data_IF_509867910960
#
_entry.id   IF_509867910960
#
_cell.length_a   1.000
_cell.length_b   1.000
_cell.length_c   1.000
_cell.angle_alpha   90.00
_cell.angle_beta   90.00
_cell.angle_gamma   90.00
#
_symmetry.space_group_name_H-M   'P 1'
#
loop_
_entity.id
_entity.type
_entity.pdbx_description
1 polymer ?
#
# COMPACT_ATOMS: atom_id res chain seq x y z
N UNK A 1 -14.39 -18.79 22.45
CA UNK A 1 -12.75 -18.65 22.97
C UNK A 1 -12.22 -17.98 21.64
N UNK A 2 -11.65 -16.36 22.09
CA UNK A 2 -10.63 -16.58 21.67
C UNK A 2 -9.44 -16.57 21.78
N UNK A 3 -9.34 -17.98 20.84
CA UNK A 3 -7.96 -18.12 20.51
C UNK A 3 -6.86 -16.85 20.17
N UNK A 4 -6.02 -16.86 21.10
CA UNK A 4 -5.08 -16.45 20.57
C UNK A 4 -3.88 -16.49 19.00
N UNK A 5 -4.46 -16.29 18.34
CA UNK A 5 -3.63 -16.65 16.67
C UNK A 5 -1.90 -16.23 16.96
N UNK A 6 -1.51 -17.27 17.27
CA UNK A 6 0.20 -17.48 17.57
C UNK A 6 0.41 -17.37 15.95
N UNK A 7 1.03 -16.58 15.65
CA UNK A 7 1.17 -16.75 14.43
C UNK A 7 3.09 -17.15 14.06
N UNK A 8 3.78 -17.31 15.09
CA UNK A 8 5.34 -18.24 15.15
C UNK A 8 4.96 -19.67 15.64
N UNK A 9 3.32 -20.37 15.30
CA UNK A 9 3.10 -21.68 15.26
C UNK A 9 4.30 -22.45 14.24
N UNK A 10 4.62 -23.29 14.33
CA UNK A 10 5.09 -24.31 13.25
C UNK A 10 4.12 -24.72 12.24
N UNK A 11 2.52 -24.63 12.59
CA UNK A 11 1.48 -24.73 11.49
C UNK A 11 1.53 -23.11 10.41
N UNK A 12 2.20 -22.22 10.58
CA UNK A 12 2.66 -21.23 9.73
C UNK A 12 3.77 -20.78 9.25
N UNK A 13 4.94 -21.80 9.38
CA UNK A 13 6.15 -21.58 9.10
C UNK A 13 6.80 -21.01 7.28
N UNK A 14 5.77 -20.98 6.91
CA UNK A 14 6.02 -20.64 5.50
C UNK A 14 5.10 -19.10 5.63
N UNK A 15 6.44 -18.37 5.55
CA UNK A 15 6.09 -16.87 5.07
C UNK A 15 5.50 -16.75 4.06
N UNK A 16 5.25 -17.42 3.26
CA UNK A 16 4.26 -17.11 2.11
C UNK A 16 2.68 -17.02 2.19
N UNK A 17 2.30 -18.29 3.58
CA UNK A 17 1.17 -18.43 4.00
C UNK A 17 0.66 -16.92 4.91
N UNK A 18 2.00 -15.63 5.72
CA UNK A 18 1.32 -14.96 6.45
C UNK A 18 1.61 -13.67 5.71
N UNK A 19 2.08 -13.66 4.45
CA UNK A 19 2.05 -12.54 3.54
C UNK A 19 1.12 -12.98 2.78
N UNK A 20 0.70 -13.57 2.35
CA UNK A 20 -0.75 -14.15 1.64
C UNK A 20 -2.09 -13.63 3.17
N UNK A 21 -2.10 -13.96 4.14
CA UNK A 21 -3.17 -13.65 4.84
C UNK A 21 -2.77 -11.88 5.14
N UNK A 22 -1.80 -11.59 5.38
CA UNK A 22 -2.14 -10.09 4.73
C UNK A 22 -2.29 -9.39 3.46
N UNK A 23 -2.62 -9.96 2.68
CA UNK A 23 -2.35 -9.94 0.97
C UNK A 23 -4.14 -9.47 1.25
N UNK A 24 -4.23 -10.60 1.64
CA UNK A 24 -6.08 -11.09 1.84
C UNK A 24 -6.75 -10.33 2.90
N UNK A 25 -6.11 -9.77 3.86
CA UNK A 25 -6.96 -8.67 4.76
C UNK A 25 -7.27 -7.18 3.44
N UNK A 26 -6.59 -6.99 3.09
CA UNK A 26 -6.80 -5.75 2.55
C UNK A 26 -7.63 -5.90 1.21
N UNK A 27 -7.22 -6.99 0.62
CA UNK A 27 -8.09 -7.23 -0.45
C UNK A 27 -9.86 -7.26 -0.24
N UNK A 28 -10.14 -7.99 0.75
CA UNK A 28 -11.09 -8.07 1.55
C UNK A 28 -12.02 -7.24 2.42
N UNK A 29 -11.22 -6.44 2.52
CA UNK A 29 -12.08 -4.89 3.29
C UNK A 29 -13.16 -4.06 2.09
N UNK A 30 -14.21 -3.94 2.55
CA UNK A 30 -15.38 -3.49 1.87
C UNK A 30 -14.88 -1.95 1.18
N UNK A 31 -14.08 -1.66 1.83
CA UNK A 31 -13.65 -0.30 1.30
C UNK A 31 -12.15 -0.49 1.11
N UNK A 32 -11.07 -0.16 0.48
CA UNK A 32 -9.71 -0.12 -0.30
C UNK A 32 -9.41 0.66 0.99
N UNK A 33 -7.75 0.62 1.59
CA UNK A 33 -7.30 1.09 2.51
C UNK A 33 -7.19 2.95 2.00
N UNK A 34 -6.88 2.91 0.61
CA UNK A 34 -6.95 4.18 0.34
C UNK A 34 -8.09 5.14 0.09
N UNK A 35 -9.48 4.32 0.12
CA UNK A 35 -10.57 4.80 0.24
C UNK A 35 -11.33 4.93 -1.20
N UNK A 36 -12.32 4.73 -1.74
CA UNK A 36 -12.79 4.82 -3.16
C UNK A 36 -12.56 6.35 -3.55
N UNK A 37 -13.38 6.79 -2.48
CA UNK A 37 -13.80 8.82 -2.75
C UNK A 37 -12.39 9.31 -3.08
N UNK A 38 -11.08 8.78 -2.83
CA UNK A 38 -9.88 9.46 -3.07
C UNK A 38 -8.65 8.43 -4.11
N UNK A 39 -9.44 7.70 -5.08
CA UNK A 39 -8.51 6.97 -5.99
C UNK A 39 -8.45 8.13 -6.63
N UNK A 40 -9.34 8.71 -7.07
CA UNK A 40 -8.93 9.45 -8.52
C UNK A 40 -8.09 10.96 -8.03
N UNK A 41 -7.96 11.19 -6.82
CA UNK A 41 -7.13 12.29 -6.16
C UNK A 41 -6.37 11.93 -6.31
N UNK A 42 -5.35 10.98 -5.43
CA UNK A 42 -4.02 9.70 -5.46
C UNK A 42 -3.42 9.82 -7.27
N UNK A 43 -4.55 9.05 -8.19
CA UNK A 43 -4.19 9.16 -9.58
C UNK A 43 -3.83 10.67 -9.91
N UNK A 44 -4.68 11.22 -9.91
CA UNK A 44 -4.31 12.99 -10.19
C UNK A 44 -3.12 13.43 -9.58
N UNK A 45 -3.15 12.82 -8.18
CA UNK A 45 -1.46 13.41 -7.67
C UNK A 45 -0.38 12.76 -8.19
N UNK A 46 -0.19 11.94 -8.64
CA UNK A 46 1.07 11.00 -9.38
C UNK A 46 1.12 11.58 -10.70
N UNK A 47 0.11 11.94 -11.58
CA UNK A 47 -0.14 12.66 -13.03
C UNK A 47 1.18 14.20 -12.39
N UNK A 48 1.11 14.34 -11.47
CA UNK A 48 1.31 15.93 -11.21
C UNK A 48 3.23 15.93 -11.87
N UNK A 49 3.67 17.09 -11.76
CA UNK A 49 5.36 17.19 -11.81
C UNK A 49 5.85 16.53 -10.63
N UNK A 50 6.88 16.13 -11.26
CA UNK A 50 7.64 14.94 -9.90
C UNK A 50 8.42 16.09 -8.80
N UNK A 51 8.40 17.17 -8.29
CA UNK A 51 8.65 18.07 -7.51
C UNK A 51 6.93 18.13 -6.38
N UNK A 52 6.02 18.27 -6.91
CA UNK A 52 4.81 18.45 -6.49
C UNK A 52 4.22 16.80 -6.40
N UNK A 53 4.33 15.84 -6.74
CA UNK A 53 4.12 14.49 -6.20
C UNK A 53 3.48 14.17 -4.51
N UNK A 54 5.02 14.43 -4.27
CA UNK A 54 4.61 13.93 -2.40
C UNK A 54 4.48 14.79 -1.38
N UNK A 55 4.33 16.29 -2.13
CA UNK A 55 3.40 17.08 -1.15
C UNK A 55 2.22 16.36 -1.39
N UNK A 56 1.78 16.38 -2.67
CA UNK A 56 -0.17 15.91 -2.53
C UNK A 56 -0.82 14.51 -2.34
N UNK A 57 0.72 13.87 -2.17
CA UNK A 57 -0.11 12.60 -1.73
C UNK A 57 0.17 12.56 -0.26
N UNK A 58 0.68 13.32 0.22
CA UNK A 58 0.88 13.37 1.84
C UNK A 58 -0.12 14.50 2.62
N UNK A 59 -0.83 15.40 1.42
CA UNK A 59 -2.08 16.19 2.15
C UNK A 59 -3.05 15.36 1.46
N UNK A 60 -3.16 14.47 0.77
CA UNK A 60 -3.97 13.83 0.66
C UNK A 60 -4.38 12.71 2.01
N UNK A 61 -3.35 11.72 1.99
CA UNK A 61 -2.94 11.17 3.27
C UNK A 61 -3.70 11.62 4.41
N UNK A 62 -2.99 12.58 4.83
CA UNK A 62 -3.86 13.59 6.24
C UNK A 62 -5.37 13.71 6.17
N UNK A 63 -5.99 13.91 4.51
CA UNK A 63 -7.50 13.74 4.40
C UNK A 63 -8.19 12.60 5.18
N UNK A 64 -7.52 11.18 4.26
CA UNK A 64 -8.40 10.04 4.80
C UNK A 64 -8.43 9.95 6.16
N UNK A 65 -9.40 9.08 6.28
CA UNK A 65 -9.90 8.78 8.40
C UNK A 65 -8.85 8.06 8.52
N UNK A 66 -8.70 8.67 10.26
CA UNK A 66 -7.52 8.07 11.12
C UNK A 66 -7.27 6.69 10.82
N UNK A 67 -7.75 5.62 11.02
CA UNK A 67 -7.62 4.12 11.28
C UNK A 67 -7.18 3.68 9.67
N UNK A 68 -6.98 4.48 8.69
CA UNK A 68 -6.21 4.23 7.53
C UNK A 68 -5.07 4.87 7.66
N UNK A 69 -4.79 5.71 7.61
CA UNK A 69 -3.81 6.86 8.30
C UNK A 69 -2.74 5.86 8.71
N UNK A 70 -3.15 5.63 10.04
CA UNK A 70 -2.39 4.97 11.23
C UNK A 70 -2.36 3.07 10.27
N UNK A 71 -3.03 2.62 9.57
CA UNK A 71 -2.81 1.76 9.06
C UNK A 71 -2.13 1.64 8.27
N UNK A 72 -1.51 2.73 7.43
CA UNK A 72 -1.15 2.77 6.10
C UNK A 72 0.72 3.25 6.83
N UNK A 73 0.80 3.85 7.56
CA UNK A 73 1.79 4.32 8.16
C UNK A 73 2.45 2.89 8.90
N UNK A 74 1.97 1.97 9.44
CA UNK A 74 2.78 0.62 9.90
C UNK A 74 3.09 -0.49 8.89
N UNK A 75 2.21 -0.29 8.08
CA UNK A 75 1.75 -1.78 6.38
C UNK A 75 3.60 -0.55 5.90
N UNK A 76 3.38 0.59 5.83
CA UNK A 76 4.32 1.04 4.61
C UNK A 76 5.81 1.33 5.21
N UNK A 77 5.68 1.48 6.77
CA UNK A 77 6.98 1.26 7.30
C UNK A 77 7.76 -0.01 7.31
N UNK A 78 6.68 -1.42 7.38
CA UNK A 78 6.83 -2.46 7.15
C UNK A 78 7.17 -3.08 5.98
N UNK A 79 6.66 -2.39 5.09
CA UNK A 79 7.25 -3.31 3.73
C UNK A 79 8.70 -2.15 3.32
N UNK A 80 8.95 -1.14 4.05
CA UNK A 80 10.07 -0.55 3.37
C UNK A 80 10.81 -1.45 3.74
N UNK A 81 11.00 -2.06 5.10
CA UNK A 81 11.78 -2.86 6.16
C UNK A 81 12.34 -4.54 5.07
N UNK A 82 11.16 -4.70 4.45
CA UNK A 82 11.14 -5.50 3.18
C UNK A 82 12.25 -5.54 2.15
N UNK A 83 11.84 -3.94 1.92
CA UNK A 83 12.79 -3.48 0.55
C UNK A 83 14.07 -3.45 1.11
N UNK A 84 14.42 -3.25 2.02
CA UNK A 84 16.15 -2.83 2.94
C UNK A 84 16.44 -4.43 2.54
N UNK A 85 15.47 -5.63 3.64
CA UNK A 85 16.40 -6.67 2.88
C UNK A 85 16.48 -7.07 1.55
N UNK A 86 16.01 -6.07 0.34
CA UNK A 86 16.25 -7.34 -0.80
C UNK A 86 17.26 -7.75 -1.07
N UNK A 87 18.62 -7.87 -0.76
CA UNK A 87 19.96 -8.76 -0.89
C UNK A 87 19.37 -10.30 -0.87
N UNK A 88 18.52 -10.19 0.19
CA UNK A 88 18.06 -12.12 0.78
C UNK A 88 16.88 -11.98 -0.07
N UNK A 89 15.74 -11.45 0.32
CA UNK A 89 14.27 -11.69 -0.40
C UNK A 89 14.24 -11.31 -1.23
N UNK A 90 15.30 -10.55 -2.43
CA UNK A 90 14.71 -10.33 -4.19
C UNK A 90 13.83 -9.41 -4.06
N UNK A 91 13.19 -8.47 -2.89
CA UNK A 91 12.03 -7.72 -3.32
C UNK A 91 12.19 -6.09 -3.50
N UNK A 92 12.29 -5.77 -4.54
CA UNK A 92 12.55 -4.36 -4.73
C UNK A 92 11.08 -3.60 -4.50
N UNK A 93 11.49 -2.12 -4.46
CA UNK A 93 10.24 -1.01 -4.19
C UNK A 93 9.14 -1.61 -5.52
N UNK A 94 9.63 -1.70 -6.64
CA UNK A 94 8.80 -1.92 -8.18
C UNK A 94 8.22 -3.28 -7.40
N UNK A 95 8.91 -4.43 -7.29
CA UNK A 95 8.10 -6.23 -6.96
C UNK A 95 7.14 -5.64 -5.91
N UNK A 96 7.13 -4.97 -4.49
CA UNK A 96 6.71 -4.71 -4.03
C UNK A 96 5.14 -3.60 -4.66
N UNK A 97 5.08 -2.41 -4.83
CA UNK A 97 4.04 -1.88 -5.78
C UNK A 97 3.43 -2.93 -6.35
N UNK A 98 3.75 -3.36 -7.42
CA UNK A 98 2.67 -4.63 -8.26
C UNK A 98 1.77 -5.44 -7.36
N UNK A 99 2.66 -5.50 -6.32
CA UNK A 99 1.60 -6.65 -5.27
C UNK A 99 0.40 -5.92 -4.98
N UNK A 100 1.15 -4.39 -3.93
CA UNK A 100 0.19 -4.04 -3.33
C UNK A 100 -0.21 -2.54 -3.80
N UNK A 101 0.03 -2.39 -5.06
CA UNK A 101 -1.29 -1.40 -6.06
C UNK A 101 -2.36 -2.01 -5.87
N UNK A 102 -2.99 -2.90 -6.30
CA UNK A 102 -3.88 -3.49 -6.74
C UNK A 102 -5.25 -4.08 -5.57
N UNK A 103 -4.09 -4.21 -4.45
CA UNK A 103 -4.19 -4.32 -3.28
C UNK A 103 -4.68 -3.62 -2.35
N UNK A 104 -4.11 -2.25 -2.31
CA UNK A 104 -4.17 -1.49 -1.47
C UNK A 104 -5.76 -0.28 -2.17
N UNK A 105 -5.16 -0.04 -2.99
CA UNK A 105 -5.98 0.42 -3.99
C UNK A 105 -7.04 0.27 -5.29
N UNK A 106 -8.45 0.74 -5.11
CA UNK A 106 -9.35 0.22 -6.00
C UNK A 106 -10.53 1.31 -6.49
N UNK A 107 -10.37 1.52 -7.63
CA UNK A 107 -11.45 2.23 -8.39
C UNK A 107 -13.07 2.07 -7.91
N UNK A 108 -13.88 2.57 -7.93
CA UNK A 108 -15.09 2.27 -7.03
C UNK A 108 -16.12 1.45 -8.57
N UNK A 109 -15.86 2.06 -9.68
CA UNK A 109 -16.37 1.46 -10.70
C UNK A 109 -15.18 1.03 -11.71
N UNK A 110 -15.20 -0.06 -12.24
CA UNK A 110 -14.00 -0.57 -13.80
C UNK A 110 -14.68 0.69 -14.44
N UNK A 111 -14.29 1.63 -15.02
CA UNK A 111 -14.34 1.82 -15.68
C UNK A 111 -13.36 3.01 -16.19
N UNK A 112 -12.94 2.70 -17.60
CA UNK A 112 -11.23 2.91 -18.31
C UNK A 112 -10.65 2.06 -18.53
N UNK A 113 -9.25 2.34 -18.95
CA UNK A 113 -8.67 0.91 -19.31
C UNK A 113 -7.85 0.42 -17.68
N UNK A 114 -7.89 -0.31 -17.75
CA UNK A 114 -7.55 -1.56 -16.54
C UNK A 114 -6.16 -1.38 -16.18
N UNK A 115 -5.51 -1.40 -17.16
CA UNK A 115 -3.98 -1.56 -17.35
C UNK A 115 -3.42 0.12 -16.97
N UNK A 116 -3.93 1.36 -17.40
CA UNK A 116 -3.48 2.44 -17.21
C UNK A 116 -3.51 2.37 -15.25
N UNK A 117 -4.93 2.34 -15.17
CA UNK A 117 -5.20 2.07 -13.48
C UNK A 117 -4.53 1.38 -12.78
N UNK A 118 -4.24 -0.03 -13.26
CA UNK A 118 -2.61 -0.66 -12.03
C UNK A 118 -1.31 0.03 -12.34
N UNK A 119 -0.69 0.94 -13.73
CA UNK A 119 0.06 1.51 -13.87
C UNK A 119 0.36 2.67 -12.18
N UNK A 120 -0.76 3.20 -12.11
CA UNK A 120 -1.34 4.37 -11.21
C UNK A 120 -0.68 4.29 -9.93
N UNK A 121 -2.26 3.04 -9.66
CA UNK A 121 -1.75 2.26 -8.30
C UNK A 121 -0.34 1.89 -7.73
N UNK A 122 0.19 1.06 -8.98
CA UNK A 122 1.98 0.43 -8.55
C UNK A 122 3.11 2.07 -8.02
N UNK A 123 2.65 3.16 -9.07
CA UNK A 123 3.31 4.36 -8.72
C UNK A 123 3.31 4.92 -7.24
N UNK A 124 1.77 4.82 -6.90
CA UNK A 124 1.42 5.80 -6.17
C UNK A 124 2.05 5.12 -4.54
N UNK A 125 2.13 3.38 -4.53
CA UNK A 125 2.81 2.69 -3.29
C UNK A 125 4.01 2.50 -3.84
N UNK A 126 4.90 2.86 -4.86
CA UNK A 126 6.45 2.85 -4.81
C UNK A 126 6.87 4.31 -4.43
N UNK A 127 6.15 5.46 -4.91
CA UNK A 127 6.42 6.93 -4.69
C UNK A 127 6.48 6.91 -3.09
N UNK A 128 5.31 6.05 -1.96
CA UNK A 128 4.75 6.18 -0.75
C UNK A 128 6.57 5.62 -0.17
N UNK A 129 6.58 4.75 -0.62
CA UNK A 129 7.91 3.48 -0.20
C UNK A 129 9.45 4.66 -0.36
N UNK A 130 9.29 5.14 -1.49
CA UNK A 130 10.80 5.99 -1.50
C UNK A 130 10.43 6.74 -0.27
N UNK A 131 9.59 7.55 -0.47
CA UNK A 131 9.43 9.19 0.16
C UNK A 131 8.62 9.12 1.55
N UNK A 132 8.86 7.50 2.32
CA UNK A 132 7.86 7.36 3.57
C UNK A 132 8.01 8.38 4.78
N UNK A 133 9.60 8.92 4.85
CA UNK A 133 9.67 9.78 6.06
C UNK A 133 9.38 11.18 5.60
N UNK A 134 9.44 11.54 4.04
CA UNK A 134 9.31 12.45 3.65
C UNK A 134 7.20 12.83 4.03
N UNK A 135 6.69 11.89 3.65
CA UNK A 135 5.49 11.48 3.79
C UNK A 135 4.30 11.58 5.10
N UNK A 136 5.07 10.71 5.72
CA UNK A 136 4.94 10.25 7.31
C UNK A 136 5.72 10.93 8.26
N UNK A 137 6.43 11.26 8.11
CA UNK A 137 7.38 12.48 9.10
C UNK A 137 6.74 13.68 9.38
N UNK A 138 6.90 13.84 10.88
CA UNK A 138 7.06 15.01 11.50
C UNK A 138 7.05 16.38 11.08
#
# INVERSE_FOLDING_TARGET
SDEKLDLNDSKWEDIHVITGALKMFFRELPEPLFTYNHFNDFVNAIKQEPRQRVPAVKDLIKQLPKPNQDTMQVLFRHLKRVVENGEKNRMTYQSIAIVFGPTLLKPEKETGNIAVHTVYQNQIVELILLELNSIFGR
#
